data_IF_599138749450
#
_entry.id   IF_599138749450
#
_cell.length_a   1.000
_cell.length_b   1.000
_cell.length_c   1.000
_cell.angle_alpha   90.00
_cell.angle_beta   90.00
_cell.angle_gamma   90.00
#
_symmetry.space_group_name_H-M   'P 1'
#
loop_
_entity.id
_entity.type
_entity.pdbx_description
1 polymer ?
#
# COMPACT_ATOMS: atom_id res chain seq x y z
N UNK A 1 5.81 53.93 56.54
CA UNK A 1 6.01 54.94 55.58
C UNK A 1 4.95 54.78 54.81
N UNK A 2 4.59 55.80 54.68
CA UNK A 2 3.31 56.22 53.84
C UNK A 2 3.37 56.09 52.09
N UNK A 3 2.37 55.83 51.89
CA UNK A 3 1.80 56.69 51.01
C UNK A 3 1.04 55.53 49.81
N UNK A 4 -0.62 55.23 50.09
CA UNK A 4 -1.23 54.89 48.86
C UNK A 4 -1.93 55.80 48.28
N UNK A 5 -1.80 56.57 47.17
CA UNK A 5 -2.67 57.24 46.15
C UNK A 5 -3.42 56.64 45.02
N UNK A 6 -4.53 57.28 45.48
CA UNK A 6 -5.70 56.56 44.88
C UNK A 6 -5.49 57.44 43.33
N UNK A 7 -6.47 56.84 42.18
CA UNK A 7 -7.40 57.83 40.98
C UNK A 7 -5.99 57.56 39.72
N UNK A 8 -6.37 56.54 38.73
CA UNK A 8 -7.64 57.24 37.76
C UNK A 8 -7.78 56.60 37.00
N UNK A 9 -9.55 55.49 37.17
CA UNK A 9 -10.15 55.13 36.54
C UNK A 9 -9.99 55.55 34.94
N UNK A 10 -9.41 55.48 34.06
CA UNK A 10 -9.49 55.78 32.16
C UNK A 10 -10.38 54.39 31.51
N UNK A 11 -11.26 55.12 31.34
CA UNK A 11 -12.45 53.72 30.00
C UNK A 11 -11.64 54.20 29.09
N UNK A 12 -10.63 53.00 28.33
CA UNK A 12 -10.46 52.75 27.05
C UNK A 12 -11.40 52.00 26.10
N UNK A 13 -12.76 52.22 25.91
CA UNK A 13 -13.56 52.25 24.54
C UNK A 13 -12.68 51.44 23.60
N UNK A 14 -12.30 50.06 23.80
CA UNK A 14 -11.74 49.23 22.39
C UNK A 14 -12.83 48.78 21.27
N UNK A 15 -12.94 49.72 20.29
CA UNK A 15 -13.97 49.43 19.32
C UNK A 15 -13.99 47.64 19.11
N UNK A 16 -14.33 46.85 19.05
CA UNK A 16 -14.43 45.88 18.56
C UNK A 16 -14.49 46.06 16.98
N UNK A 17 -13.41 45.60 16.27
CA UNK A 17 -13.30 45.28 14.79
C UNK A 17 -13.81 43.81 15.10
N UNK A 18 -14.58 43.19 14.76
CA UNK A 18 -15.00 42.08 13.91
C UNK A 18 -14.03 42.50 12.72
N UNK A 19 -12.96 42.25 12.69
CA UNK A 19 -11.96 41.72 11.40
C UNK A 19 -12.94 40.54 11.27
N UNK A 20 -13.68 40.11 10.22
CA UNK A 20 -14.08 38.98 10.04
C UNK A 20 -12.99 37.77 8.75
N UNK A 21 -12.28 37.72 9.81
CA UNK A 21 -11.08 36.37 9.28
C UNK A 21 -12.55 35.40 9.20
N UNK A 22 -13.25 35.50 8.10
CA UNK A 22 -13.31 33.91 7.39
C UNK A 22 -12.46 33.17 7.87
N UNK A 23 -12.16 32.07 8.55
CA UNK A 23 -11.04 31.20 9.14
C UNK A 23 -11.53 30.04 7.19
N UNK A 24 -11.65 30.22 6.18
CA UNK A 24 -11.63 29.16 5.10
C UNK A 24 -10.64 28.66 5.67
N UNK A 25 -11.21 27.34 6.57
CA UNK A 25 -9.72 26.13 6.92
C UNK A 25 -9.37 26.12 5.25
N UNK A 26 -7.66 25.95 4.78
CA UNK A 26 -7.29 25.49 4.32
C UNK A 26 -7.93 23.86 3.84
N UNK A 27 -9.19 24.13 2.77
CA UNK A 27 -9.41 22.50 2.18
C UNK A 27 -8.41 21.99 1.56
N UNK A 28 -7.64 21.36 2.21
CA UNK A 28 -6.49 19.87 2.03
C UNK A 28 -7.72 19.48 0.60
N UNK A 29 -7.43 20.23 -0.16
CA UNK A 29 -7.92 18.73 -1.30
C UNK A 29 -6.69 18.12 -0.90
N UNK A 30 -7.28 17.22 -0.90
CA UNK A 30 -6.46 15.42 -0.61
C UNK A 30 -6.58 15.36 -2.44
N UNK A 31 -5.93 16.00 -3.23
CA UNK A 31 -5.65 15.43 -4.56
C UNK A 31 -5.35 14.28 -4.39
N UNK A 32 -6.59 13.11 -4.31
CA UNK A 32 -5.35 11.90 -4.75
C UNK A 32 -5.28 11.69 -6.32
N UNK A 33 -4.32 12.19 -6.39
CA UNK A 33 -4.22 11.89 -8.03
C UNK A 33 -3.52 10.80 -7.72
N UNK A 34 -4.87 10.03 -8.37
CA UNK A 34 -4.60 8.54 -8.62
C UNK A 34 -3.22 8.92 -10.16
N UNK A 35 -1.82 8.94 -10.23
CA UNK A 35 -1.46 9.39 -10.82
C UNK A 35 -1.72 8.22 -12.28
N UNK A 36 -2.48 8.84 -13.39
CA UNK A 36 -2.78 7.95 -14.25
C UNK A 36 -1.61 7.18 -15.25
N UNK A 37 -1.64 5.92 -14.87
CA UNK A 37 -0.57 5.19 -15.69
C UNK A 37 -0.42 5.48 -16.93
N UNK A 38 0.66 5.70 -17.01
CA UNK A 38 0.65 5.68 -19.06
C UNK A 38 0.38 4.51 -19.73
N UNK A 39 0.40 4.27 -20.67
CA UNK A 39 -0.43 3.19 -21.28
C UNK A 39 0.24 1.89 -21.44
N UNK A 40 1.45 2.37 -21.76
CA UNK A 40 2.89 1.31 -21.68
C UNK A 40 3.08 0.61 -20.11
N UNK A 41 2.71 1.35 -19.27
CA UNK A 41 2.52 0.34 -17.82
C UNK A 41 1.43 0.07 -17.40
N UNK A 42 0.61 0.20 -18.10
CA UNK A 42 -0.88 -0.51 -18.12
C UNK A 42 -0.79 -1.78 -18.39
N UNK A 43 -0.24 -1.69 -20.07
CA UNK A 43 0.09 -2.97 -21.01
C UNK A 43 1.22 -4.35 -20.28
N UNK A 44 2.41 -3.81 -19.69
CA UNK A 44 3.14 -4.13 -18.78
C UNK A 44 2.57 -4.53 -17.09
N UNK A 45 1.92 -4.27 -16.66
CA UNK A 45 0.86 -4.40 -15.60
C UNK A 45 -0.41 -5.49 -16.07
N UNK A 46 -0.74 -5.62 -17.05
CA UNK A 46 -2.14 -6.80 -17.44
C UNK A 46 -1.07 -7.96 -18.02
N UNK A 47 0.28 -7.84 -18.83
CA UNK A 47 1.00 -9.06 -19.08
C UNK A 47 1.57 -9.42 -18.23
N UNK A 48 1.94 -8.58 -16.86
CA UNK A 48 2.26 -9.46 -15.66
C UNK A 48 1.48 -10.08 -15.08
N UNK A 49 0.00 -9.58 -14.83
CA UNK A 49 -0.60 -10.16 -14.10
C UNK A 49 -0.99 -11.28 -14.72
N UNK A 50 -1.35 -11.13 -15.94
CA UNK A 50 -1.72 -12.69 -16.76
C UNK A 50 -0.61 -13.97 -16.78
N UNK A 51 0.92 -13.68 -16.96
CA UNK A 51 1.70 -14.47 -16.53
C UNK A 51 1.65 -15.02 -15.17
N UNK A 52 1.04 -14.55 -14.18
CA UNK A 52 1.25 -15.11 -12.59
C UNK A 52 -0.07 -15.96 -12.79
N UNK A 53 -1.15 -15.57 -13.58
CA UNK A 53 -2.51 -16.82 -13.22
C UNK A 53 -1.73 -18.38 -13.49
N UNK A 54 -2.90 -19.15 -12.70
CA UNK A 54 -2.87 -20.48 -12.71
C UNK A 54 -2.33 -20.94 -11.64
N UNK A 55 -1.90 -22.68 -11.80
CA UNK A 55 -1.27 -23.01 -10.26
C UNK A 55 0.12 -23.15 -10.47
N UNK A 56 0.70 -23.26 -9.31
CA UNK A 56 2.30 -23.27 -9.17
C UNK A 56 2.76 -24.20 -7.96
N UNK A 57 3.66 -24.77 -8.65
CA UNK A 57 4.44 -25.71 -7.43
C UNK A 57 6.22 -25.12 -6.63
N UNK A 58 5.34 -25.44 -5.74
CA UNK A 58 6.76 -24.58 -4.94
C UNK A 58 7.62 -25.74 -5.35
N UNK A 59 8.81 -24.97 -5.46
CA UNK A 59 10.65 -24.97 -5.56
C UNK A 59 11.05 -25.86 -4.36
N UNK A 60 10.75 -25.23 -2.88
CA UNK A 60 11.14 -25.73 -1.81
C UNK A 60 10.28 -27.10 -1.13
N UNK A 61 8.92 -27.25 -1.46
CA UNK A 61 8.26 -27.59 -0.73
C UNK A 61 7.40 -28.58 -1.97
N UNK A 62 7.65 -29.63 -2.29
CA UNK A 62 6.25 -30.33 -3.55
C UNK A 62 5.12 -30.60 -2.99
N UNK A 63 4.90 -31.05 -1.38
CA UNK A 63 3.53 -31.05 -1.15
C UNK A 63 2.70 -29.15 -1.37
N UNK A 64 3.25 -28.27 -1.09
CA UNK A 64 3.45 -27.03 -1.38
C UNK A 64 2.66 -26.47 -2.97
N UNK A 65 1.31 -26.08 -3.36
CA UNK A 65 1.16 -24.82 -4.61
C UNK A 65 0.60 -24.18 -4.13
N UNK A 66 0.52 -23.25 -5.12
CA UNK A 66 -0.03 -21.80 -5.35
C UNK A 66 -1.18 -21.96 -6.29
N UNK A 67 -2.11 -20.77 -6.34
CA UNK A 67 -2.87 -21.12 -7.48
C UNK A 67 -3.31 -18.98 -7.41
N UNK A 68 -3.33 -18.79 -8.54
CA UNK A 68 -3.27 -17.08 -8.79
C UNK A 68 -4.66 -17.54 -9.37
N UNK A 69 -6.01 -17.23 -9.63
CA UNK A 69 -7.15 -17.04 -10.26
C UNK A 69 -8.21 -15.44 -10.02
N UNK A 70 -8.27 -14.94 -11.16
CA UNK A 70 -8.61 -13.18 -10.86
C UNK A 70 -7.48 -12.47 -9.25
N UNK A 71 -8.69 -12.29 -8.65
CA UNK A 71 -7.77 -11.27 -7.67
C UNK A 71 -7.99 -12.46 -6.18
N UNK A 72 -7.83 -13.86 -6.67
CA UNK A 72 -7.66 -14.57 -5.35
C UNK A 72 -6.18 -15.34 -5.57
N UNK A 73 -5.34 -15.36 -4.30
CA UNK A 73 -4.39 -16.09 -4.28
C UNK A 73 -4.71 -17.54 -3.15
N UNK A 74 -4.66 -18.59 -3.52
CA UNK A 74 -4.89 -19.80 -2.91
C UNK A 74 -3.78 -20.47 -2.58
N UNK A 75 -3.58 -21.36 -1.48
CA UNK A 75 -2.01 -22.00 -1.01
C UNK A 75 -3.13 -23.49 -0.93
N UNK A 76 -2.31 -24.21 -1.17
CA UNK A 76 -2.59 -26.03 -1.17
C UNK A 76 -1.65 -26.53 -0.41
N UNK A 77 -1.90 -27.64 0.40
CA UNK A 77 -0.80 -28.30 1.17
C UNK A 77 -1.31 -29.55 0.67
N UNK A 78 -0.47 -30.52 0.00
CA UNK A 78 -1.19 -32.10 0.19
C UNK A 78 -2.70 -32.08 -0.41
N UNK A 79 -2.60 -30.90 -1.53
CA UNK A 79 -3.94 -31.33 -2.50
C UNK A 79 -5.17 -30.31 -1.63
N UNK A 80 -4.70 -30.06 -0.71
CA UNK A 80 -5.90 -29.49 0.20
C UNK A 80 -5.78 -27.99 0.26
N UNK A 81 -6.67 -27.01 0.29
CA UNK A 81 -6.93 -25.61 0.79
C UNK A 81 -6.61 -25.35 1.98
N UNK A 82 -5.60 -24.76 2.17
CA UNK A 82 -5.13 -24.05 3.55
C UNK A 82 -4.97 -22.63 3.60
N UNK A 83 -5.04 -21.88 2.72
CA UNK A 83 -5.68 -20.65 2.62
C UNK A 83 -5.76 -19.57 1.11
N UNK A 84 -6.81 -19.13 1.20
CA UNK A 84 -7.34 -18.40 0.40
C UNK A 84 -7.07 -16.92 0.89
N UNK A 85 -6.32 -15.69 0.04
CA UNK A 85 -6.53 -14.18 0.29
C UNK A 85 -6.71 -13.26 -0.70
N UNK A 86 -7.36 -12.46 -0.75
CA UNK A 86 -7.14 -11.42 -1.85
C UNK A 86 -6.16 -10.70 -2.46
N UNK A 87 -5.71 -11.27 -3.69
CA UNK A 87 -4.97 -10.72 -4.35
C UNK A 87 -4.89 -9.53 -5.27
N UNK A 88 -3.75 -8.41 -4.60
CA UNK A 88 -4.08 -7.24 -5.48
C UNK A 88 -2.67 -7.07 -5.97
N UNK A 89 -2.34 -6.91 -7.36
CA UNK A 89 -1.16 -6.56 -8.34
C UNK A 89 -1.02 -5.04 -8.49
N UNK A 90 0.08 -4.75 -7.74
CA UNK A 90 0.49 -3.11 -8.02
C UNK A 90 1.61 -3.22 -9.28
N UNK A 91 1.59 -2.08 -9.85
CA UNK A 91 2.20 -0.96 -10.94
C UNK A 91 3.84 -0.91 -9.87
N UNK A 92 3.23 -0.02 -8.51
CA UNK A 92 3.93 0.31 -7.68
C UNK A 92 3.79 -0.02 -6.40
N UNK A 93 4.72 0.01 -5.68
CA UNK A 93 4.06 -0.97 -4.15
C UNK A 93 3.66 0.71 -3.57
N UNK A 94 2.09 0.15 -3.01
CA UNK A 94 1.47 1.42 -1.96
C UNK A 94 2.89 1.46 -0.89
N UNK A 95 2.49 2.54 -0.25
CA UNK A 95 3.18 3.34 0.49
C UNK A 95 3.06 2.58 2.08
N UNK A 96 2.27 2.22 2.46
CA UNK A 96 2.22 0.82 3.39
C UNK A 96 2.83 0.19 3.59
N UNK A 97 3.44 -0.16 2.81
CA UNK A 97 4.41 -1.22 1.69
C UNK A 97 5.62 -1.05 2.44
N UNK A 98 6.16 0.24 2.00
CA UNK A 98 7.86 0.42 2.12
C UNK A 98 8.06 0.10 3.82
N UNK A 99 9.35 -0.10 4.09
CA UNK A 99 9.78 0.54 5.11
C UNK A 99 11.08 1.17 4.23
N UNK A 100 11.56 2.24 5.67
CA UNK A 100 12.51 3.22 5.19
C UNK A 100 13.23 2.99 4.03
N UNK A 101 13.35 4.21 3.28
CA UNK A 101 14.60 3.82 2.15
C UNK A 101 14.24 3.16 1.04
N UNK A 102 12.82 2.45 0.94
CA UNK A 102 12.87 1.63 -0.43
C UNK A 102 11.84 2.60 -1.15
N UNK A 103 12.57 2.00 -2.55
CA UNK A 103 11.49 2.99 -3.79
C UNK A 103 10.58 2.54 -4.38
N UNK A 104 9.33 2.60 -4.57
CA UNK A 104 8.41 1.99 -5.25
C UNK A 104 8.20 1.57 -6.53
N UNK A 105 9.21 1.93 -7.30
CA UNK A 105 9.70 1.55 -8.94
C UNK A 105 9.50 0.06 -8.92
N UNK A 106 9.23 -0.82 -8.62
CA UNK A 106 8.85 -2.72 -8.39
C UNK A 106 7.65 -2.78 -8.34
N UNK A 107 7.05 -4.01 -9.39
CA UNK A 107 6.03 -4.77 -8.89
C UNK A 107 6.42 -5.71 -7.74
N UNK A 108 4.73 -5.59 -7.11
CA UNK A 108 4.55 -6.23 -6.13
C UNK A 108 2.95 -6.53 -6.14
N UNK A 109 2.45 -7.31 -5.34
CA UNK A 109 1.42 -7.32 -4.76
C UNK A 109 0.98 -7.60 -3.14
N UNK A 110 -0.36 -7.60 -2.69
CA UNK A 110 -0.60 -7.37 -1.60
C UNK A 110 -1.82 -8.98 -1.40
N UNK A 111 -1.34 -9.38 -0.29
CA UNK A 111 -2.58 -10.82 0.27
C UNK A 111 -2.86 -10.07 1.14
N UNK A 112 -4.35 -10.41 1.42
CA UNK A 112 -5.42 -9.76 2.59
C UNK A 112 -6.49 -10.96 3.19
N UNK A 113 -6.27 -11.87 4.12
CA UNK A 113 -7.59 -12.30 5.02
C UNK A 113 -8.19 -11.63 5.37
N UNK A 114 -7.92 -10.54 5.12
CA UNK A 114 -9.37 -9.32 5.88
C UNK A 114 -8.70 -8.77 7.37
N UNK A 115 -8.13 -9.26 7.99
CA UNK A 115 -7.96 -8.98 9.15
C UNK A 115 -6.45 -8.43 9.07
N UNK A 116 -5.49 -9.08 7.91
CA UNK A 116 -4.16 -8.35 7.78
C UNK A 116 -3.62 -8.23 6.29
N UNK A 117 -2.87 -7.79 5.90
CA UNK A 117 -2.56 -7.56 4.53
C UNK A 117 -0.94 -7.19 4.65
N UNK A 118 -0.11 -8.29 4.08
CA UNK A 118 0.96 -8.59 3.64
C UNK A 118 1.50 -8.11 2.16
N UNK A 119 2.66 -7.78 2.33
CA UNK A 119 3.08 -6.86 0.56
C UNK A 119 4.66 -7.94 0.24
N UNK A 120 4.60 -8.46 -1.31
CA UNK A 120 5.35 -9.26 -1.48
C UNK A 120 5.63 -8.70 -2.80
N UNK A 121 7.43 -8.32 -2.82
CA UNK A 121 7.97 -7.81 -4.12
C UNK A 121 8.10 -9.30 -5.28
N UNK A 122 7.76 -8.70 -7.00
CA UNK A 122 7.96 -9.72 -7.31
C UNK A 122 9.83 -9.98 -7.48
N UNK A 123 10.67 -10.88 -8.02
CA UNK A 123 12.16 -11.04 -8.27
C UNK A 123 11.96 -11.77 -9.23
N UNK A 124 11.00 -12.25 -9.85
CA UNK A 124 11.20 -13.14 -11.06
C UNK A 124 9.80 -13.13 -11.79
N UNK A 125 9.88 -13.17 -13.09
CA UNK A 125 8.34 -13.58 -13.87
C UNK A 125 8.57 -14.07 -14.91
N UNK A 126 8.57 -15.49 -15.37
CA UNK A 126 9.08 -16.03 -16.57
C UNK A 126 7.56 -16.91 -16.60
N UNK A 127 6.46 -15.95 -17.89
CA UNK A 127 5.38 -16.82 -18.28
C UNK A 127 5.60 -17.89 -18.49
N UNK A 128 4.71 -19.21 -17.61
CA UNK A 128 4.89 -20.45 -17.88
C UNK A 128 5.38 -21.24 -17.63
N UNK A 129 6.56 -20.51 -17.07
CA UNK A 129 8.36 -21.25 -15.96
C UNK A 129 8.20 -20.88 -14.95
N UNK A 130 8.17 -20.11 -14.50
CA UNK A 130 8.73 -19.41 -13.02
C UNK A 130 8.10 -18.70 -12.44
N UNK A 131 7.87 -18.58 -10.79
CA UNK A 131 7.37 -17.26 -10.10
C UNK A 131 8.47 -17.40 -9.03
N UNK A 132 9.37 -15.73 -9.09
CA UNK A 132 9.83 -16.05 -7.58
C UNK A 132 9.49 -14.38 -6.75
N UNK A 133 9.01 -14.53 -5.61
CA UNK A 133 8.39 -13.28 -4.62
C UNK A 133 9.12 -13.49 -3.90
N UNK A 134 9.39 -12.13 -3.00
CA UNK A 134 9.75 -12.12 -1.70
C UNK A 134 8.72 -11.09 -0.61
N UNK A 135 8.92 -11.30 0.56
CA UNK A 135 8.06 -10.60 1.59
C UNK A 135 9.20 -9.41 1.39
N UNK A 136 8.24 -8.20 1.27
CA UNK A 136 8.99 -6.74 1.42
C UNK A 136 10.42 -6.47 1.98
N UNK A 137 10.18 -6.92 3.33
CA UNK A 137 11.26 -6.75 4.49
C UNK A 137 12.46 -7.71 3.90
N UNK A 138 12.20 -8.84 2.94
CA UNK A 138 13.33 -9.89 2.47
C UNK A 138 13.71 -10.86 3.66
N UNK A 139 12.33 -10.69 4.34
CA UNK A 139 12.64 -12.37 5.31
C UNK A 139 12.15 -13.63 4.68
N UNK A 140 11.70 -13.53 3.87
CA UNK A 140 11.61 -14.58 3.08
C UNK A 140 11.40 -14.59 1.70
N UNK A 141 11.76 -15.90 0.84
CA UNK A 141 11.62 -15.72 -0.63
C UNK A 141 10.89 -16.80 -1.28
N UNK A 142 10.14 -17.08 -2.06
CA UNK A 142 9.37 -18.07 -2.59
C UNK A 142 9.36 -18.08 -4.26
N UNK A 143 9.51 -19.39 -4.12
CA UNK A 143 10.33 -19.65 -5.43
C UNK A 143 9.21 -21.05 -5.87
N UNK A 144 7.95 -21.02 -7.30
CA UNK A 144 7.58 -21.91 -7.89
C UNK A 144 7.40 -21.62 -9.13
N UNK A 145 7.13 -22.75 -9.59
CA UNK A 145 7.21 -23.24 -11.15
C UNK A 145 6.41 -24.21 -11.41
N UNK A 146 6.21 -24.43 -12.76
CA UNK A 146 4.84 -24.94 -13.73
C UNK A 146 4.99 -26.12 -13.67
#
# INVERSE_FOLDING_TARGET
>A
MNNIKLFFILLLATSFTLTNCKNEKPKQETTTQEEKLQPAEVEALNATLANMQGKWKSDENASIMMEVNGDKFTTYKDGKMISEEKFVFHNRCPKTCFKENQSGNTFCFTLSDGNATNCYLIRELRKDVSIKYAAIDNSKTFSFTR
#
